data_IF_579535635219
#
_entry.id   IF_579535635219
#
_cell.length_a   1.000
_cell.length_b   1.000
_cell.length_c   1.000
_cell.angle_alpha   90.00
_cell.angle_beta   90.00
_cell.angle_gamma   90.00
#
_symmetry.space_group_name_H-M   'P 1'
#
loop_
_entity.id
_entity.type
_entity.pdbx_description
1 polymer ?
#
# COMPACT_ATOMS: atom_id res chain seq x y z
N UNK A 1 3.43 -17.73 -0.19
CA UNK A 1 3.39 -16.54 -0.78
C UNK A 1 4.05 -15.33 -0.22
N UNK A 2 4.47 -14.75 -0.78
CA UNK A 2 5.37 -13.61 -0.81
C UNK A 2 4.58 -12.37 -0.18
N UNK A 3 4.85 -11.68 1.29
CA UNK A 3 4.14 -10.78 2.11
C UNK A 3 5.43 -10.11 2.09
N UNK A 4 5.22 -8.76 1.82
CA UNK A 4 6.44 -7.73 2.09
C UNK A 4 5.75 -6.37 2.96
N UNK A 5 6.24 -6.28 4.07
CA UNK A 5 6.10 -5.08 5.01
C UNK A 5 6.50 -4.01 4.89
N UNK A 6 6.01 -2.82 4.17
CA UNK A 6 6.56 -1.94 4.05
C UNK A 6 6.33 -0.62 4.73
N UNK A 7 7.42 0.33 4.78
CA UNK A 7 7.22 1.78 4.71
C UNK A 7 7.30 2.64 3.70
N UNK A 8 6.62 3.85 4.03
CA UNK A 8 6.28 4.86 2.26
C UNK A 8 6.60 6.32 3.77
N UNK A 9 7.13 7.16 3.23
CA UNK A 9 7.30 8.31 4.02
C UNK A 9 6.72 9.64 3.04
N UNK A 10 5.97 10.54 3.12
CA UNK A 10 6.03 11.55 2.32
C UNK A 10 6.82 12.96 2.48
N UNK A 11 6.84 13.88 2.07
CA UNK A 11 7.43 14.72 1.69
C UNK A 11 7.39 15.72 3.09
N UNK A 12 6.42 15.69 4.40
CA UNK A 12 6.52 16.17 5.61
C UNK A 12 7.32 15.40 6.69
N UNK A 13 7.45 13.87 6.30
CA UNK A 13 8.17 12.98 7.17
C UNK A 13 6.91 11.87 7.91
N UNK A 14 5.96 12.27 6.98
CA UNK A 14 4.55 11.59 7.82
C UNK A 14 4.51 10.00 7.04
N UNK A 15 4.64 8.85 7.99
CA UNK A 15 4.56 7.23 7.53
C UNK A 15 3.32 6.74 7.28
N UNK A 16 3.30 5.72 6.36
CA UNK A 16 2.23 4.89 6.59
C UNK A 16 3.03 3.47 6.09
N UNK A 17 2.36 2.49 6.90
CA UNK A 17 2.72 0.84 7.06
C UNK A 17 1.48 0.45 6.36
N UNK A 18 2.38 -0.44 5.13
CA UNK A 18 1.37 -1.68 4.58
C UNK A 18 2.35 -3.01 4.78
N UNK A 19 1.32 -3.77 4.15
CA UNK A 19 1.76 -5.56 4.05
C UNK A 19 1.09 -5.79 2.78
N UNK A 20 2.19 -5.81 2.02
CA UNK A 20 1.55 -6.50 0.41
C UNK A 20 1.96 -7.71 0.26
N UNK A 21 1.12 -8.46 -0.55
CA UNK A 21 0.32 -9.60 -0.88
C UNK A 21 0.44 -10.15 -2.24
N UNK A 22 1.58 -10.55 -2.82
CA UNK A 22 1.27 -11.03 -4.37
C UNK A 22 0.55 -11.98 -4.38
N UNK A 23 -0.35 -12.02 -5.57
CA UNK A 23 -1.50 -12.82 -5.80
C UNK A 23 -0.70 -13.47 -7.09
N UNK A 24 -0.61 -12.57 -8.33
CA UNK A 24 -0.29 -13.04 -9.46
C UNK A 24 1.08 -11.90 -10.10
N UNK A 25 1.46 -12.67 -11.13
CA UNK A 25 2.51 -12.13 -11.69
C UNK A 25 4.43 -11.98 -11.23
N UNK A 26 5.47 -11.02 -11.81
CA UNK A 26 6.47 -11.44 -11.79
C UNK A 26 7.34 -10.45 -11.88
N UNK A 27 8.55 -10.26 -11.70
CA UNK A 27 9.41 -8.72 -11.73
C UNK A 27 9.52 -8.70 -13.28
N UNK A 28 9.12 -9.26 -14.04
CA UNK A 28 9.07 -9.13 -15.80
C UNK A 28 8.22 -8.56 -16.13
N UNK A 29 6.95 -9.35 -15.30
CA UNK A 29 5.51 -9.03 -16.17
C UNK A 29 4.89 -7.85 -15.88
N UNK A 30 5.28 -7.96 -14.50
CA UNK A 30 4.05 -6.85 -13.76
C UNK A 30 3.51 -7.95 -12.62
N UNK A 31 1.66 -7.44 -12.21
CA UNK A 31 0.61 -7.87 -11.76
C UNK A 31 0.40 -7.56 -10.57
N UNK A 32 -0.78 -8.66 -9.82
CA UNK A 32 -1.56 -7.61 -8.56
C UNK A 32 -1.71 -8.58 -7.18
N UNK A 33 -2.06 -7.97 -6.68
CA UNK A 33 -2.37 -8.45 -5.01
C UNK A 33 -2.89 -7.63 -4.52
N UNK A 34 -3.51 -7.82 -3.22
CA UNK A 34 -4.06 -7.25 -1.98
C UNK A 34 -2.87 -6.67 -1.18
N UNK A 35 -3.08 -5.85 -0.75
CA UNK A 35 -2.54 -4.40 0.50
C UNK A 35 -2.92 -4.57 1.62
N UNK A 36 -2.97 -4.45 3.06
CA UNK A 36 -3.40 -4.42 4.25
C UNK A 36 -2.61 -2.66 4.49
N UNK A 37 -3.56 -1.66 5.01
CA UNK A 37 -2.79 -0.26 5.56
C UNK A 37 -2.84 -0.80 7.05
N UNK A 38 -1.94 -0.81 7.47
CA UNK A 38 -1.87 -1.40 9.09
C UNK A 38 -1.65 0.29 9.67
N UNK A 39 -1.35 1.35 9.42
CA UNK A 39 -1.37 2.44 10.41
C UNK A 39 -0.41 3.48 9.74
N UNK A 40 -0.01 4.66 10.44
CA UNK A 40 1.03 5.55 10.03
C UNK A 40 1.31 6.41 11.24
N UNK A 41 1.79 7.42 11.12
CA UNK A 41 2.26 8.62 11.84
C UNK A 41 1.53 10.12 11.27
N UNK A 42 1.50 10.59 12.26
CA UNK A 42 0.88 12.43 11.58
C UNK A 42 -0.51 12.44 10.91
N UNK A 43 -0.38 12.95 9.77
CA UNK A 43 -1.71 12.34 8.84
C UNK A 43 -2.22 11.39 8.15
N UNK A 44 -1.11 10.28 8.83
CA UNK A 44 -1.91 8.91 8.58
C UNK A 44 -2.18 8.12 10.05
N UNK A 45 -1.84 8.90 10.58
CA UNK A 45 -2.54 8.18 12.67
C UNK A 45 -3.81 7.72 12.06
N UNK A 46 -4.23 6.57 12.76
CA UNK A 46 -5.76 5.93 13.30
C UNK A 46 -6.26 5.13 11.31
N UNK A 47 -5.52 5.51 10.14
CA UNK A 47 -5.64 5.31 9.18
C UNK A 47 -5.64 3.39 8.93
N UNK A 48 -6.61 2.93 8.74
CA UNK A 48 -6.33 1.42 8.57
C UNK A 48 -7.02 0.66 7.14
N UNK A 49 -6.74 -0.30 6.39
CA UNK A 49 -8.15 -0.63 5.28
C UNK A 49 -7.23 -1.40 4.56
N UNK A 50 -8.02 -1.62 3.44
CA UNK A 50 -7.42 -3.00 2.77
C UNK A 50 -7.43 -2.16 0.90
N UNK A 51 -6.80 -3.03 0.26
CA UNK A 51 -6.47 -2.59 -1.13
C UNK A 51 -6.27 -3.25 -1.66
N UNK A 52 -6.82 -3.39 -3.06
CA UNK A 52 -6.23 -4.02 -4.19
C UNK A 52 -5.24 -3.57 -4.73
N UNK A 53 -4.31 -3.67 -5.10
CA UNK A 53 -3.48 -3.23 -6.29
C UNK A 53 -3.06 -4.27 -7.69
N UNK A 54 -2.59 -3.35 -8.77
CA UNK A 54 -2.22 -3.99 -10.20
C UNK A 54 -0.87 -2.96 -10.67
N UNK A 55 0.35 -3.85 -10.61
CA UNK A 55 1.29 -3.36 -11.64
C UNK A 55 2.13 -3.34 -13.12
N UNK A 56 2.12 -2.53 -13.89
CA UNK A 56 2.51 -2.35 -14.82
C UNK A 56 3.78 -1.88 -15.16
N UNK A 57 3.90 -2.64 -16.24
CA UNK A 57 5.44 -2.12 -16.87
C UNK A 57 5.24 -1.01 -18.19
N UNK A 58 5.52 0.08 -17.84
CA UNK A 58 5.50 0.88 -19.02
C UNK A 58 6.81 1.20 -19.83
N UNK A 59 6.36 1.70 -20.91
CA UNK A 59 7.90 1.90 -22.12
C UNK A 59 8.02 2.92 -21.26
N UNK A 60 9.57 2.95 -21.96
CA UNK A 60 10.84 3.57 -20.96
C UNK A 60 10.94 3.23 -19.42
N UNK A 61 10.94 2.09 -19.03
CA UNK A 61 11.43 1.58 -17.97
C UNK A 61 10.43 2.36 -16.82
N UNK A 62 9.43 2.65 -17.02
CA UNK A 62 8.76 3.00 -15.90
C UNK A 62 7.91 2.09 -15.16
N UNK A 63 7.45 1.94 -14.15
CA UNK A 63 6.49 1.29 -13.40
C UNK A 63 5.01 2.24 -12.85
N UNK A 64 4.01 1.46 -13.43
CA UNK A 64 2.86 2.12 -12.49
C UNK A 64 2.42 1.21 -11.64
N UNK A 65 2.08 1.49 -10.19
CA UNK A 65 1.19 0.83 -9.48
C UNK A 65 -0.03 1.66 -9.17
N UNK A 66 -1.31 0.72 -9.26
CA UNK A 66 -2.78 1.34 -9.19
C UNK A 66 -3.46 1.01 -8.29
N UNK A 67 -3.10 1.09 -6.82
CA UNK A 67 -3.85 0.70 -5.93
C UNK A 67 -5.40 1.55 -5.86
N UNK A 68 -6.74 0.65 -5.01
CA UNK A 68 -8.05 0.42 -4.85
C UNK A 68 -8.33 0.80 -3.55
N UNK A 69 -8.35 1.26 -2.82
CA UNK A 69 -8.75 0.90 -1.19
C UNK A 69 -9.81 1.36 -0.78
N UNK A 70 -10.16 -0.02 0.25
CA UNK A 70 -11.21 0.82 0.69
C UNK A 70 -10.55 1.12 2.93
N UNK A 71 -10.49 2.01 3.13
CA UNK A 71 -10.10 2.66 4.39
C UNK A 71 -11.07 3.39 5.04
N UNK A 72 -10.52 4.03 6.30
CA UNK A 72 -11.08 4.20 7.71
C UNK A 72 -10.31 4.69 8.28
N UNK A 73 -10.37 5.90 8.76
CA UNK A 73 -9.73 6.69 10.26
C UNK A 73 -10.28 6.38 11.45
N UNK A 74 -9.74 5.41 12.33
CA UNK A 74 -10.56 5.41 13.60
C UNK A 74 -10.05 7.15 14.23
N UNK A 75 -11.11 7.58 14.84
CA UNK A 75 -10.87 8.98 15.49
C UNK A 75 -10.03 8.65 16.86
N UNK A 76 -9.27 9.41 17.26
CA UNK A 76 -8.82 9.70 18.48
C UNK A 76 -9.68 9.13 19.57
N UNK A 77 -9.53 7.78 20.10
CA UNK A 77 -10.77 8.23 21.22
C UNK A 77 -11.70 7.39 21.50
N UNK A 78 -12.19 6.23 20.87
CA UNK A 78 -13.43 5.24 21.23
C UNK A 78 -12.79 3.71 21.43
N UNK A 79 -12.42 3.52 23.00
CA UNK A 79 -11.93 2.51 23.25
C UNK A 79 -12.51 2.69 25.34
#
# INVERSE_FOLDING_TARGET
MLEAPCTAEDASGDQWYTTSRRSSGDIETGGGGGMELAGGTGAFAGVTGSCTYDVSYLDGGWVAMIADCTWRRQADGEG
#
